data_IF_861059565686
#
_entry.id   IF_861059565686
#
_cell.length_a   1.000
_cell.length_b   1.000
_cell.length_c   1.000
_cell.angle_alpha   90.00
_cell.angle_beta   90.00
_cell.angle_gamma   90.00
#
_symmetry.space_group_name_H-M   'P 1'
#
loop_
_entity.id
_entity.type
_entity.pdbx_description
1 polymer ?
#
# COMPACT_ATOMS: atom_id res chain seq x y z
N UNK A 1 -18.96 -13.08 -30.85
CA UNK A 1 -18.54 -14.45 -29.83
C UNK A 1 -17.65 -13.30 -28.70
N UNK A 2 -18.09 -13.27 -27.58
CA UNK A 2 -16.56 -12.33 -26.65
C UNK A 2 -15.64 -12.76 -26.75
N UNK A 3 -14.65 -12.51 -27.56
CA UNK A 3 -12.93 -13.44 -27.11
C UNK A 3 -12.34 -13.55 -25.95
N UNK A 4 -13.20 -12.09 -25.14
CA UNK A 4 -12.35 -12.38 -23.20
C UNK A 4 -13.48 -13.01 -22.94
N UNK A 5 -14.83 -13.30 -22.77
CA UNK A 5 -15.75 -14.54 -22.43
C UNK A 5 -15.00 -15.88 -22.73
N UNK A 6 -14.06 -16.23 -23.46
CA UNK A 6 -14.20 -17.33 -24.40
C UNK A 6 -12.75 -17.86 -23.27
N UNK A 7 -11.86 -16.45 -23.23
CA UNK A 7 -10.25 -16.53 -22.56
C UNK A 7 -10.77 -16.86 -20.69
N UNK A 8 -11.27 -15.99 -20.26
CA UNK A 8 -12.30 -16.10 -19.26
C UNK A 8 -12.70 -17.69 -18.86
N UNK A 9 -13.46 -18.53 -19.59
CA UNK A 9 -13.97 -19.61 -19.46
C UNK A 9 -13.19 -20.93 -19.35
N UNK A 10 -12.16 -20.54 -20.53
CA UNK A 10 -10.96 -21.43 -20.20
C UNK A 10 -9.82 -21.67 -19.25
N UNK A 11 -9.86 -19.99 -19.11
CA UNK A 11 -8.72 -20.00 -17.72
C UNK A 11 -9.27 -20.58 -16.45
N UNK A 12 -10.62 -20.92 -16.25
CA UNK A 12 -11.38 -20.92 -14.85
C UNK A 12 -11.17 -22.62 -15.30
N UNK A 13 -11.55 -23.50 -16.45
CA UNK A 13 -11.39 -24.42 -16.62
C UNK A 13 -10.09 -25.20 -16.46
N UNK A 14 -8.85 -24.59 -16.71
CA UNK A 14 -7.16 -25.00 -16.51
C UNK A 14 -6.97 -24.90 -15.29
N UNK A 15 -7.89 -23.64 -14.15
CA UNK A 15 -7.18 -23.82 -12.74
C UNK A 15 -8.38 -24.78 -12.19
N UNK A 16 -9.36 -25.24 -12.24
CA UNK A 16 -9.79 -26.18 -11.73
C UNK A 16 -9.55 -27.50 -11.91
N UNK A 17 -8.84 -27.73 -12.87
CA UNK A 17 -8.79 -28.88 -13.72
C UNK A 17 -6.80 -29.27 -12.84
N UNK A 18 -5.86 -28.37 -12.32
CA UNK A 18 -4.80 -28.13 -11.95
C UNK A 18 -4.82 -29.16 -10.60
N UNK A 19 -3.62 -29.75 -10.48
CA UNK A 19 -2.93 -30.44 -9.16
C UNK A 19 -1.53 -29.72 -8.88
N UNK A 20 -1.03 -29.42 -9.55
CA UNK A 20 0.04 -28.31 -9.55
C UNK A 20 -0.09 -27.15 -8.92
N UNK A 21 0.54 -27.24 -7.16
CA UNK A 21 0.55 -26.59 -6.21
C UNK A 21 1.42 -25.12 -6.62
N UNK A 22 2.45 -25.44 -7.33
CA UNK A 22 3.47 -24.05 -7.56
C UNK A 22 3.06 -23.53 -8.92
N UNK A 23 2.20 -24.38 -10.02
CA UNK A 23 1.76 -23.56 -11.11
C UNK A 23 0.76 -22.45 -10.15
N UNK A 24 0.17 -23.13 -8.86
CA UNK A 24 -1.17 -22.52 -8.69
C UNK A 24 -0.73 -21.04 -8.10
N UNK A 25 -0.01 -21.29 -7.22
CA UNK A 25 0.75 -20.15 -6.23
C UNK A 25 1.38 -19.28 -7.79
N UNK A 26 1.91 -19.61 -8.24
CA UNK A 26 2.68 -18.79 -9.88
C UNK A 26 1.46 -17.64 -10.46
N UNK A 27 0.42 -18.48 -10.81
CA UNK A 27 -1.20 -17.84 -11.39
C UNK A 27 -1.44 -17.27 -10.45
N UNK A 28 -1.94 -17.12 -9.07
CA UNK A 28 -2.34 -16.59 -8.03
C UNK A 28 -1.43 -14.89 -8.30
N UNK A 29 0.23 -15.52 -7.68
CA UNK A 29 0.96 -13.84 -7.63
C UNK A 29 0.94 -13.47 -8.83
N UNK A 30 0.58 -13.95 -9.72
CA UNK A 30 0.41 -12.82 -10.96
C UNK A 30 -0.86 -12.26 -10.93
N UNK A 31 -1.82 -12.56 -10.59
CA UNK A 31 -3.38 -12.13 -10.50
C UNK A 31 -2.87 -10.94 -9.31
N UNK A 32 -2.80 -11.36 -8.33
CA UNK A 32 -2.54 -10.47 -7.13
C UNK A 32 -1.39 -9.28 -7.17
N UNK A 33 -0.42 -9.53 -8.44
CA UNK A 33 0.13 -8.13 -8.66
C UNK A 33 -0.80 -7.02 -10.05
N UNK A 34 -0.93 -7.91 -10.83
CA UNK A 34 -2.10 -7.02 -11.62
C UNK A 34 -3.49 -6.48 -11.32
N UNK A 35 -3.27 -6.82 -10.27
CA UNK A 35 -4.62 -5.81 -9.09
C UNK A 35 -3.39 -4.72 -8.54
N UNK A 36 -3.81 -3.72 -9.48
CA UNK A 36 -3.52 -2.45 -9.18
C UNK A 36 -3.64 -2.36 -7.83
N UNK A 37 -3.33 -2.36 -7.01
CA UNK A 37 -3.51 -1.63 -5.54
C UNK A 37 -3.20 -0.27 -5.56
N UNK A 38 -4.61 0.51 -5.90
CA UNK A 38 -4.65 1.56 -6.49
C UNK A 38 -4.23 2.78 -6.43
N UNK A 39 -3.05 2.42 -5.15
CA UNK A 39 -1.87 3.69 -4.84
C UNK A 39 -0.64 2.86 -4.33
N UNK A 40 0.57 3.28 -5.31
CA UNK A 40 1.57 2.64 -4.84
C UNK A 40 2.71 4.15 -4.45
N UNK A 41 3.04 3.55 -3.32
CA UNK A 41 3.88 4.92 -2.69
C UNK A 41 4.93 5.26 -3.41
N UNK A 42 5.02 6.03 -3.86
CA UNK A 42 6.54 6.52 -4.45
C UNK A 42 7.65 6.17 -3.17
N UNK A 43 8.75 6.06 -3.70
CA UNK A 43 9.64 5.93 -2.73
C UNK A 43 10.07 6.90 -1.53
N UNK A 44 10.33 8.27 -1.94
CA UNK A 44 10.08 9.51 -1.56
C UNK A 44 8.71 9.33 0.18
N UNK A 45 8.00 8.79 -0.75
CA UNK A 45 6.91 8.66 0.84
C UNK A 45 6.71 7.45 1.16
N UNK A 46 7.76 6.43 1.12
CA UNK A 46 7.85 5.38 1.51
C UNK A 46 9.30 5.63 2.67
N UNK A 47 10.26 6.46 2.53
CA UNK A 47 11.13 6.95 3.33
C UNK A 47 10.49 7.99 4.03
N UNK A 48 9.18 8.93 3.96
CA UNK A 48 9.04 10.03 4.67
C UNK A 48 8.25 8.88 5.67
N UNK A 49 7.56 7.77 5.63
CA UNK A 49 6.90 7.51 6.28
C UNK A 49 7.51 6.79 7.56
N UNK A 50 9.34 6.41 6.50
CA UNK A 50 9.52 5.47 7.95
C UNK A 50 10.74 6.43 9.01
N UNK A 51 11.11 7.85 8.36
CA UNK A 51 11.49 9.01 8.92
C UNK A 51 10.41 9.18 10.27
N UNK A 52 9.06 9.34 9.81
CA UNK A 52 8.28 9.55 11.00
C UNK A 52 8.02 8.53 12.06
N UNK A 53 7.95 7.09 11.69
CA UNK A 53 8.12 5.90 12.66
C UNK A 53 9.35 6.27 13.47
N UNK A 54 10.31 6.46 13.24
CA UNK A 54 11.77 6.72 13.69
C UNK A 54 11.59 7.77 14.57
N UNK A 55 11.38 9.22 14.11
CA UNK A 55 10.57 9.98 15.04
C UNK A 55 10.24 10.00 16.42
N UNK A 56 8.56 9.28 16.19
CA UNK A 56 8.12 8.65 16.97
C UNK A 56 8.81 7.94 18.03
N UNK A 57 9.41 6.73 17.63
CA UNK A 57 9.97 5.76 18.25
C UNK A 57 11.01 6.86 19.23
N UNK A 58 12.04 7.53 18.65
CA UNK A 58 13.22 8.25 19.23
C UNK A 58 12.15 10.09 20.40
N UNK A 59 10.60 9.58 20.07
CA UNK A 59 10.06 10.71 20.41
C UNK A 59 10.38 11.90 20.46
N UNK A 60 10.49 12.82 19.30
CA UNK A 60 10.43 13.64 18.25
C UNK A 60 9.14 13.43 17.93
N UNK A 61 8.47 14.18 18.56
CA UNK A 61 6.98 14.61 18.44
C UNK A 61 6.37 15.46 19.14
N UNK A 62 6.08 16.43 19.43
CA UNK A 62 4.69 17.42 20.29
C UNK A 62 3.56 16.83 19.95
N UNK A 63 3.25 17.34 21.05
CA UNK A 63 1.99 17.24 21.52
C UNK A 63 0.78 18.51 20.82
N UNK A 64 -0.45 18.25 20.46
CA UNK A 64 -1.31 19.17 20.07
C UNK A 64 -1.53 20.11 21.32
N UNK A 65 -1.18 19.80 22.58
CA UNK A 65 -1.18 21.55 23.51
C UNK A 65 0.28 22.19 23.38
N UNK A 66 1.49 21.26 23.15
CA UNK A 66 2.70 21.79 23.23
C UNK A 66 2.67 22.52 21.60
N UNK A 67 2.05 22.07 20.55
CA UNK A 67 2.13 23.17 19.61
C UNK A 67 1.49 24.42 19.39
N UNK A 68 0.03 23.94 20.28
CA UNK A 68 -0.50 25.28 20.13
C UNK A 68 -0.13 26.27 21.54
N UNK A 69 0.41 25.90 22.42
CA UNK A 69 1.21 26.94 23.30
C UNK A 69 2.66 27.67 22.71
N UNK A 70 2.83 27.00 21.82
CA UNK A 70 3.98 27.20 21.25
C UNK A 70 3.32 28.34 20.31
N UNK A 71 2.54 28.24 19.14
CA UNK A 71 1.71 29.18 18.64
C UNK A 71 1.15 30.19 19.13
N UNK A 72 0.54 30.07 20.25
CA UNK A 72 0.09 31.30 20.74
C UNK A 72 1.01 32.24 21.42
N UNK A 73 2.32 31.99 22.04
CA UNK A 73 3.34 32.77 22.37
C UNK A 73 3.71 33.36 21.07
N UNK A 74 4.22 33.12 19.98
CA UNK A 74 4.86 33.17 18.89
C UNK A 74 4.17 34.37 17.94
N UNK A 75 2.43 34.04 18.21
CA UNK A 75 1.19 35.21 17.80
C UNK A 75 1.36 36.64 18.55
N UNK A 76 2.03 36.55 19.96
CA UNK A 76 1.92 37.36 20.98
C UNK A 76 3.53 38.54 20.83
N UNK A 77 4.54 37.99 20.06
CA UNK A 77 5.41 39.05 19.80
C UNK A 77 5.60 39.33 18.40
N UNK A 78 3.88 39.14 18.05
CA UNK A 78 4.07 40.00 16.82
C UNK A 78 3.38 41.41 16.80
#
# INVERSE_FOLDING_TARGET
MDATLQIKSDLISKIKESKDLKLLKAIQAIFDASEQSPYQLSDEQKEAIEIGRNQIKNGEYSTNESVMAEMREWLKKK
#
